data_IF_266080447566
#
_entry.id   IF_266080447566
#
_cell.length_a   1.000
_cell.length_b   1.000
_cell.length_c   1.000
_cell.angle_alpha   90.00
_cell.angle_beta   90.00
_cell.angle_gamma   90.00
#
_symmetry.space_group_name_H-M   'P 1'
#
loop_
_entity.id
_entity.type
_entity.pdbx_description
1 polymer ?
#
# COMPACT_ATOMS: atom_id res chain seq x y z
N UNK A 1 5.53 16.76 22.02
CA UNK A 1 6.18 15.81 20.96
C UNK A 1 5.92 14.57 21.16
N UNK A 2 5.16 14.21 20.03
CA UNK A 2 4.68 12.72 20.08
C UNK A 2 5.53 11.98 19.85
N UNK A 3 6.23 10.94 20.39
CA UNK A 3 7.44 10.26 20.61
C UNK A 3 6.61 9.38 18.92
N UNK A 4 7.38 9.27 17.56
CA UNK A 4 7.08 8.49 16.76
C UNK A 4 7.16 7.20 16.82
N UNK A 5 6.52 6.22 16.42
CA UNK A 5 6.72 5.02 16.58
C UNK A 5 7.21 4.38 15.57
N UNK A 6 8.48 4.34 16.66
CA UNK A 6 10.03 3.10 15.59
C UNK A 6 9.51 1.97 15.00
N UNK A 7 8.26 1.34 15.25
CA UNK A 7 7.58 0.50 15.03
C UNK A 7 7.65 0.76 13.10
N UNK A 8 7.02 1.90 12.78
CA UNK A 8 6.50 2.49 11.72
C UNK A 8 7.88 2.43 10.60
N UNK A 9 9.06 2.13 10.63
CA UNK A 9 10.19 1.92 10.00
C UNK A 9 11.13 0.74 10.16
N UNK A 10 10.10 -0.26 10.25
CA UNK A 10 10.63 -1.73 10.90
C UNK A 10 11.80 -2.26 9.35
N UNK A 11 12.34 -3.09 9.89
CA UNK A 11 13.44 -3.93 8.94
C UNK A 11 13.76 -5.18 9.23
N UNK A 12 13.95 -6.14 8.27
CA UNK A 12 14.02 -7.50 9.09
C UNK A 12 15.20 -7.75 9.86
N UNK A 13 15.97 -6.49 10.16
CA UNK A 13 16.88 -6.88 11.08
C UNK A 13 16.35 -6.48 12.63
N UNK A 14 15.69 -5.58 12.52
CA UNK A 14 14.77 -4.98 13.89
C UNK A 14 13.85 -6.03 13.90
N UNK A 15 12.95 -6.64 12.91
CA UNK A 15 11.73 -7.56 13.22
C UNK A 15 12.87 -9.08 13.97
N UNK A 16 14.17 -9.29 13.42
CA UNK A 16 14.90 -10.82 14.01
C UNK A 16 15.47 -10.21 15.63
N UNK A 17 15.57 -8.98 15.56
CA UNK A 17 15.73 -8.95 17.46
C UNK A 17 14.74 -9.09 17.90
N UNK A 18 13.55 -7.92 17.49
CA UNK A 18 12.81 -8.54 18.48
C UNK A 18 12.05 -9.71 18.41
N UNK A 19 12.18 -10.53 17.58
CA UNK A 19 12.26 -12.20 18.27
C UNK A 19 13.10 -12.43 19.06
N UNK A 20 14.47 -12.11 19.03
CA UNK A 20 15.59 -12.92 19.26
C UNK A 20 15.02 -11.94 21.37
N UNK A 21 14.60 -11.00 21.16
CA UNK A 21 14.15 -10.32 22.70
C UNK A 21 12.88 -11.26 23.47
N UNK A 22 12.08 -11.46 22.32
CA UNK A 22 10.94 -12.29 23.08
C UNK A 22 11.36 -12.90 23.24
N UNK A 23 12.24 -14.43 22.67
CA UNK A 23 12.74 -15.47 23.09
C UNK A 23 13.67 -15.68 24.42
N UNK A 24 14.17 -14.52 24.91
CA UNK A 24 14.76 -13.98 26.49
C UNK A 24 13.98 -13.31 26.93
N UNK A 25 12.29 -13.08 27.03
CA UNK A 25 11.76 -12.73 27.76
C UNK A 25 11.79 -11.24 28.11
N UNK A 26 12.61 -10.46 26.93
CA UNK A 26 12.77 -8.78 27.25
C UNK A 26 11.68 -7.89 26.64
N UNK A 27 10.79 -8.41 25.48
CA UNK A 27 9.91 -7.93 24.91
C UNK A 27 8.17 -8.87 24.69
N UNK A 28 7.71 -8.39 24.81
CA UNK A 28 6.28 -9.48 24.64
C UNK A 28 5.94 -9.15 23.36
N UNK A 29 6.08 -10.32 21.99
CA UNK A 29 5.61 -10.60 20.58
C UNK A 29 4.35 -9.97 20.38
N UNK A 30 3.33 -10.41 21.19
CA UNK A 30 2.41 -10.53 21.10
C UNK A 30 1.90 -9.19 20.88
N UNK A 31 2.31 -8.59 21.97
CA UNK A 31 2.02 -6.95 21.72
C UNK A 31 2.60 -5.86 20.53
N UNK A 32 3.86 -6.37 20.31
CA UNK A 32 4.49 -5.97 19.02
C UNK A 32 3.73 -6.07 18.22
N UNK A 33 3.13 -7.04 17.58
CA UNK A 33 2.41 -7.72 16.80
C UNK A 33 1.17 -6.67 16.55
N UNK A 34 0.18 -6.57 17.61
CA UNK A 34 -0.64 -5.61 18.32
C UNK A 34 -0.43 -4.55 17.62
N UNK A 35 0.66 -4.19 17.79
CA UNK A 35 1.16 -2.11 17.18
C UNK A 35 1.30 -2.18 15.66
N UNK A 36 2.21 -3.31 15.06
CA UNK A 36 1.99 -3.54 13.66
C UNK A 36 0.77 -3.31 13.27
N UNK A 37 -0.20 -4.65 13.77
CA UNK A 37 -1.52 -4.26 13.03
C UNK A 37 -1.74 -2.77 12.92
N UNK A 38 -2.15 -2.54 13.83
CA UNK A 38 -2.94 -1.20 13.81
C UNK A 38 -1.82 0.11 12.83
N UNK A 39 -0.19 0.05 12.62
CA UNK A 39 -0.13 0.81 11.53
C UNK A 39 -0.28 0.22 10.29
N UNK A 40 -0.93 -0.89 10.24
CA UNK A 40 -1.18 -1.29 8.70
C UNK A 40 -2.94 -0.99 8.65
N UNK A 41 -3.49 -1.30 9.65
CA UNK A 41 -4.85 -0.79 9.36
C UNK A 41 -4.98 0.78 9.20
N UNK A 42 -4.23 1.45 9.86
CA UNK A 42 -4.05 2.82 10.02
C UNK A 42 -3.80 3.15 8.24
N UNK A 43 -2.81 2.79 7.82
CA UNK A 43 -2.31 2.83 6.30
C UNK A 43 -3.49 1.90 5.28
N UNK A 44 -4.54 1.28 5.87
CA UNK A 44 -5.51 0.84 4.99
C UNK A 44 -6.55 1.59 5.14
N UNK A 45 -6.84 2.14 6.24
CA UNK A 45 -7.84 3.34 6.21
C UNK A 45 -7.37 4.81 5.03
N UNK A 46 -6.21 5.16 5.21
CA UNK A 46 -5.76 5.91 3.90
C UNK A 46 -5.96 5.67 3.05
N UNK A 47 -5.90 4.23 2.39
CA UNK A 47 -6.06 3.51 1.35
C UNK A 47 -7.49 3.48 0.69
N UNK A 48 -8.17 3.32 1.69
CA UNK A 48 -9.76 3.43 1.53
C UNK A 48 -10.64 5.18 1.39
N UNK A 49 -9.72 5.91 1.96
CA UNK A 49 -10.14 7.22 1.96
C UNK A 49 -9.76 7.77 0.31
N UNK A 50 -8.59 7.32 0.34
CA UNK A 50 -7.85 7.74 -1.28
C UNK A 50 -8.38 7.35 -2.62
N UNK A 51 -9.40 5.89 -1.86
CA UNK A 51 -10.52 4.94 -3.24
C UNK A 51 -11.67 5.47 -3.34
N UNK A 52 -12.37 6.16 -2.01
CA UNK A 52 -13.69 6.73 -1.92
C UNK A 52 -13.38 8.61 -2.69
N UNK A 53 -12.32 9.08 -2.56
CA UNK A 53 -12.41 10.44 -2.93
C UNK A 53 -12.01 10.16 -4.45
N UNK A 54 -11.25 9.22 -5.14
CA UNK A 54 -11.26 8.80 -6.97
C UNK A 54 -12.33 8.58 -7.24
N UNK A 55 -13.40 7.61 -6.59
CA UNK A 55 -14.79 7.45 -6.81
C UNK A 55 -15.58 8.38 -6.98
N UNK A 56 -15.41 9.27 -6.05
CA UNK A 56 -16.36 10.25 -5.78
C UNK A 56 -16.08 11.84 -7.32
N UNK A 57 -14.51 11.66 -7.14
CA UNK A 57 -14.09 12.84 -8.30
C UNK A 57 -14.61 12.61 -10.05
N UNK A 58 -14.99 11.06 -9.92
CA UNK A 58 -14.89 10.39 -11.08
C UNK A 58 -16.57 10.67 -11.33
N UNK A 59 -16.82 10.03 -10.34
CA UNK A 59 -18.70 10.51 -10.29
C UNK A 59 -19.11 11.88 -10.25
N UNK A 60 -18.56 13.00 -10.10
CA UNK A 60 -19.08 14.40 -10.63
C UNK A 60 -18.17 14.84 -11.64
N UNK A 61 -17.69 13.77 -12.33
CA UNK A 61 -16.59 14.21 -13.73
C UNK A 61 -15.41 15.32 -13.13
N UNK A 62 -14.68 15.49 -11.97
CA UNK A 62 -14.05 16.09 -12.02
C UNK A 62 -12.44 16.06 -11.73
N UNK A 63 -11.50 16.67 -12.29
CA UNK A 63 -10.10 16.01 -12.35
C UNK A 63 -9.73 14.52 -12.51
N UNK A 64 -10.05 14.00 -14.12
CA UNK A 64 -9.53 13.07 -14.30
C UNK A 64 -7.93 12.58 -13.81
N UNK A 65 -7.15 13.89 -14.03
CA UNK A 65 -6.00 13.80 -13.25
C UNK A 65 -5.84 13.08 -11.91
N UNK A 66 -6.50 13.66 -10.87
CA UNK A 66 -6.32 13.92 -9.53
C UNK A 66 -7.29 11.98 -9.07
N UNK A 67 -7.95 11.51 -10.27
CA UNK A 67 -8.37 10.42 -9.94
C UNK A 67 -7.45 9.74 -10.07
N UNK A 68 -6.47 9.55 -11.08
CA UNK A 68 -5.28 8.19 -11.17
C UNK A 68 -4.47 8.75 -10.04
N UNK A 69 -4.43 9.52 -9.52
CA UNK A 69 -3.19 10.15 -8.51
C UNK A 69 -3.87 9.52 -7.39
N UNK A 70 -4.83 9.65 -6.99
CA UNK A 70 -5.55 8.81 -6.04
C UNK A 70 -5.92 7.48 -6.08
N UNK A 71 -6.07 7.19 -6.94
CA UNK A 71 -6.10 5.44 -7.12
C UNK A 71 -5.06 4.95 -6.88
N UNK A 72 -4.00 5.80 -7.54
CA UNK A 72 -2.38 5.40 -7.06
C UNK A 72 -1.80 5.24 -5.98
N UNK A 73 -2.40 6.37 -4.88
CA UNK A 73 -2.01 6.42 -3.66
C UNK A 73 -3.01 5.90 -2.81
N UNK A 74 -4.22 5.06 -2.83
CA UNK A 74 -4.61 4.01 -2.29
C UNK A 74 -3.87 2.36 -2.64
N UNK A 75 -3.26 3.11 -3.74
CA UNK A 75 -2.66 1.30 -4.16
C UNK A 75 -1.29 1.06 -3.08
N UNK A 76 -0.43 2.54 -3.24
CA UNK A 76 0.61 2.25 -2.44
C UNK A 76 0.29 2.48 -1.10
N UNK A 77 -0.13 2.66 -0.67
CA UNK A 77 -0.59 2.77 1.18
C UNK A 77 -1.31 1.08 1.14
N UNK A 78 -2.20 0.51 0.80
CA UNK A 78 -2.88 -0.77 0.90
C UNK A 78 -1.53 -1.49 0.83
N UNK A 79 -0.57 -1.33 -0.68
CA UNK A 79 0.38 -2.45 -0.52
C UNK A 79 1.77 -2.20 0.18
N UNK A 80 2.21 -0.91 0.55
CA UNK A 80 2.67 -1.11 2.09
C UNK A 80 2.16 -1.26 3.58
N UNK A 81 0.90 -1.43 3.19
CA UNK A 81 0.53 -2.46 4.76
C UNK A 81 0.43 -3.66 4.40
N UNK A 82 0.31 -4.62 3.42
CA UNK A 82 0.59 -5.70 2.98
C UNK A 82 2.11 -6.24 3.19
N UNK A 83 2.97 -5.50 2.61
CA UNK A 83 4.48 -5.65 2.72
C UNK A 83 4.86 -5.34 3.72
N UNK A 84 4.14 -4.39 4.78
CA UNK A 84 4.89 -4.30 5.62
C UNK A 84 4.54 -5.60 6.93
N UNK A 85 2.98 -5.78 7.00
CA UNK A 85 3.15 -7.30 7.76
C UNK A 85 3.30 -8.71 7.52
N UNK A 86 3.47 -8.49 5.97
CA UNK A 86 3.46 -9.96 5.82
C UNK A 86 5.53 -10.24 5.33
N UNK A 87 6.17 -9.18 5.45
CA UNK A 87 7.68 -9.53 4.94
C UNK A 87 8.26 -8.41 5.98
N UNK A 88 7.62 -8.49 7.70
CA UNK A 88 7.78 -7.70 8.35
C UNK A 88 9.30 -6.61 8.13
N UNK A 89 8.75 -5.14 6.60
CA UNK A 89 9.63 -4.65 6.37
C UNK A 89 8.62 -3.04 5.82
N UNK A 90 9.12 -2.15 6.33
CA UNK A 90 8.67 -0.71 5.95
C UNK A 90 9.19 -0.66 4.66
N UNK A 91 8.52 -0.14 3.61
CA UNK A 91 8.70 0.30 2.16
C UNK A 91 8.10 1.82 1.79
N UNK A 92 8.89 2.75 1.98
CA UNK A 92 8.86 4.12 1.46
C UNK A 92 8.93 4.28 -0.24
N UNK A 93 9.54 3.58 -0.73
CA UNK A 93 10.20 4.42 -2.25
C UNK A 93 9.20 3.78 -2.87
N UNK A 94 8.67 4.19 -3.80
CA UNK A 94 7.18 3.90 -4.82
C UNK A 94 7.89 2.95 -5.83
N UNK A 95 8.87 3.14 -6.24
CA UNK A 95 9.37 1.63 -7.33
C UNK A 95 9.53 0.59 -6.22
N UNK A 96 10.33 0.17 -5.32
CA UNK A 96 10.85 -0.78 -4.66
C UNK A 96 9.74 -0.84 -3.95
N UNK A 97 8.88 -0.66 -3.41
CA UNK A 97 7.79 -1.31 -2.99
C UNK A 97 6.65 -1.72 -4.10
N UNK A 98 6.81 -1.90 -5.32
CA UNK A 98 6.00 -2.36 -6.33
C UNK A 98 7.06 -3.29 -6.84
N UNK A 99 8.11 -3.44 -6.35
CA UNK A 99 9.13 -5.03 -6.46
C UNK A 99 8.72 -5.77 -5.49
N UNK A 100 8.56 -5.13 -4.30
CA UNK A 100 8.54 -6.07 -2.94
C UNK A 100 6.68 -6.62 -2.89
N UNK A 101 5.81 -5.69 -3.40
CA UNK A 101 5.15 -6.11 -3.59
C UNK A 101 4.45 -7.08 -4.41
N UNK A 102 5.06 -7.27 -5.93
CA UNK A 102 5.38 -8.16 -6.75
C UNK A 102 6.27 -9.42 -6.04
N UNK A 103 6.60 -9.54 -5.37
CA UNK A 103 7.42 -11.02 -4.48
C UNK A 103 6.22 -11.56 -3.60
N UNK A 104 5.48 -10.40 -2.96
CA UNK A 104 4.25 -10.68 -2.15
C UNK A 104 3.47 -11.69 -3.00
N UNK A 105 2.78 -10.95 -3.68
CA UNK A 105 1.53 -11.56 -4.75
C UNK A 105 2.08 -12.88 -5.65
N UNK A 106 3.31 -12.48 -6.09
CA UNK A 106 4.09 -13.89 -6.22
C UNK A 106 4.14 -15.16 -5.60
N UNK A 107 4.46 -14.88 -4.36
CA UNK A 107 4.67 -15.76 -3.58
C UNK A 107 3.22 -16.60 -2.85
N UNK A 108 1.83 -15.66 -2.82
CA UNK A 108 0.57 -15.94 -2.46
C UNK A 108 -0.31 -16.63 -3.04
N UNK A 109 -0.47 -15.90 -4.40
CA UNK A 109 -1.06 -16.51 -5.07
C UNK A 109 -0.73 -16.84 -7.00
N UNK A 110 0.72 -17.19 -7.07
CA UNK A 110 1.49 -17.39 -8.05
C UNK A 110 1.53 -16.97 -9.64
N UNK A 111 1.22 -15.06 -9.21
CA UNK A 111 1.30 -14.56 -10.72
C UNK A 111 1.38 -13.05 -10.22
N UNK A 112 1.16 -12.04 -11.10
CA UNK A 112 2.27 -10.76 -10.86
C UNK A 112 1.49 -9.52 -11.36
N UNK A 113 0.02 -9.75 -11.83
CA UNK A 113 -0.75 -9.22 -12.38
C UNK A 113 -1.26 -7.78 -11.99
N UNK A 114 -1.13 -7.95 -10.54
CA UNK A 114 -1.67 -6.78 -9.24
C UNK A 114 -0.45 -5.74 -9.45
N UNK A 115 0.58 -6.63 -9.65
CA UNK A 115 2.13 -5.62 -9.14
C UNK A 115 2.29 -4.97 -10.46
N UNK A 116 1.78 -5.65 -11.87
CA UNK A 116 1.91 -5.13 -13.04
C UNK A 116 1.13 -3.64 -12.97
N UNK A 117 -0.33 -4.03 -12.30
CA UNK A 117 -1.89 -3.18 -12.36
C UNK A 117 -0.75 -1.87 -11.78
N UNK A 118 -0.26 -2.14 -10.45
CA UNK A 118 0.18 -1.14 -9.58
C UNK A 118 1.20 -0.05 -10.40
N UNK A 119 2.60 -0.67 -10.71
CA UNK A 119 3.12 -0.01 -11.60
C UNK A 119 3.13 0.66 -12.72
N UNK A 120 2.20 0.32 -13.59
CA UNK A 120 1.33 1.19 -14.95
C UNK A 120 0.77 2.17 -13.91
N UNK A 121 -0.02 2.13 -13.23
CA UNK A 121 -0.51 3.50 -12.66
C UNK A 121 0.12 4.21 -11.77
N UNK A 122 1.25 3.76 -11.63
CA UNK A 122 2.96 4.63 -11.05
C UNK A 122 2.96 5.31 -11.70
N UNK A 123 3.48 5.14 -13.10
CA UNK A 123 4.24 5.78 -14.22
C UNK A 123 2.77 6.50 -14.90
N UNK A 124 1.67 6.54 -14.85
CA UNK A 124 0.22 6.92 -15.19
C UNK A 124 0.10 8.25 -14.20
N UNK A 125 0.54 7.99 -13.28
CA UNK A 125 0.33 9.35 -11.88
C UNK A 125 1.53 10.06 -11.75
N UNK A 126 3.05 10.00 -11.93
CA UNK A 126 4.31 10.56 -12.96
C UNK A 126 3.92 11.76 -13.82
N UNK A 127 2.90 11.05 -14.95
CA UNK A 127 2.67 11.81 -15.71
C UNK A 127 2.01 12.48 -15.87
N UNK A 128 0.57 12.46 -14.78
CA UNK A 128 -0.55 13.25 -14.60
C UNK A 128 0.15 14.38 -13.39
N UNK A 129 1.18 13.99 -12.52
CA UNK A 129 1.51 14.98 -11.41
C UNK A 129 2.67 15.92 -12.58
N UNK A 130 3.09 15.71 -13.62
CA UNK A 130 4.57 16.20 -13.75
C UNK A 130 4.48 16.40 -15.37
N UNK A 131 3.33 16.37 -16.42
CA UNK A 131 3.08 16.31 -17.79
C UNK A 131 1.92 17.14 -18.04
N UNK A 132 2.02 18.48 -17.89
CA UNK A 132 0.99 19.66 -18.40
C UNK A 132 0.26 19.20 -19.54
N UNK A 133 0.54 18.57 -20.32
CA UNK A 133 0.15 18.22 -21.49
C UNK A 133 -0.48 16.87 -21.63
N UNK A 134 -0.84 15.93 -20.68
CA UNK A 134 -1.29 14.79 -20.57
C UNK A 134 -2.72 14.89 -20.47
N UNK A 135 -3.72 14.42 -21.55
CA UNK A 135 -4.85 14.02 -21.91
C UNK A 135 -5.13 12.61 -20.98
N UNK A 136 -6.17 12.77 -20.11
CA UNK A 136 -6.40 11.53 -19.62
C UNK A 136 -8.35 11.04 -19.54
N UNK A 137 -8.24 10.05 -20.56
CA UNK A 137 -9.55 9.71 -20.83
C UNK A 137 -10.29 8.91 -19.71
N UNK A 138 -11.87 9.19 -19.58
CA UNK A 138 -12.42 8.89 -18.37
C UNK A 138 -12.61 7.32 -18.25
N UNK A 139 -12.64 6.56 -19.30
CA UNK A 139 -12.42 4.57 -19.04
C UNK A 139 -11.11 4.78 -18.11
N UNK A 140 -10.33 5.55 -18.78
CA UNK A 140 -8.73 5.17 -17.58
C UNK A 140 -8.82 5.36 -16.27
N UNK A 141 -9.82 6.20 -15.78
CA UNK A 141 -9.74 6.50 -14.55
C UNK A 141 -10.80 5.53 -13.54
N UNK A 142 -11.90 4.73 -14.57
CA UNK A 142 -12.85 3.66 -14.40
C UNK A 142 -11.72 2.51 -14.09
N UNK A 143 -10.82 1.85 -14.84
CA UNK A 143 -9.61 0.99 -14.56
C UNK A 143 -8.97 2.04 -13.16
N UNK A 144 -8.60 2.73 -13.29
CA UNK A 144 -7.63 2.36 -12.07
C UNK A 144 -7.96 2.55 -10.72
N UNK A 145 -9.61 2.89 -10.72
CA UNK A 145 -10.29 2.47 -9.39
C UNK A 145 -10.04 1.04 -9.34
N UNK A 146 -10.97 0.26 -10.09
CA UNK A 146 -11.43 -1.15 -10.29
C UNK A 146 -10.00 -1.72 -9.81
N UNK A 147 -8.66 -1.24 -10.68
CA UNK A 147 -7.39 -2.03 -10.14
C UNK A 147 -7.15 -1.57 -8.86
N UNK A 148 -7.23 -0.38 -8.41
CA UNK A 148 -7.46 -0.01 -7.19
C UNK A 148 -7.90 -0.64 -5.60
N UNK A 149 -9.58 -0.86 -6.44
CA UNK A 149 -10.17 -1.40 -5.27
C UNK A 149 -9.92 -3.01 -5.24
N UNK A 150 -9.24 -3.41 -6.57
CA UNK A 150 -8.31 -5.30 -6.22
C UNK A 150 -7.16 -5.36 -5.24
N UNK A 151 -6.40 -4.39 -5.50
CA UNK A 151 -5.33 -4.18 -4.60
C UNK A 151 -5.52 -3.71 -2.96
N UNK A 152 -6.34 -3.04 -2.73
CA UNK A 152 -7.03 -2.54 -1.55
C UNK A 152 -7.50 -3.74 -0.81
N UNK A 153 -8.81 -4.57 -1.62
CA UNK A 153 -9.09 -6.06 -1.11
C UNK A 153 -8.03 -7.34 -0.69
N UNK A 154 -7.31 -7.38 -1.62
CA UNK A 154 -6.02 -8.66 -1.64
C UNK A 154 -5.26 -8.20 -0.26
N UNK A 155 -5.08 -6.57 -0.10
CA UNK A 155 -3.95 -6.12 0.78
C UNK A 155 -4.48 -5.96 2.23
N UNK A 156 -6.19 -5.92 2.54
CA UNK A 156 -6.76 -6.26 3.40
C UNK A 156 -6.85 -7.89 3.95
N UNK A 157 -7.09 -8.67 3.33
CA UNK A 157 -6.90 -10.23 3.21
C UNK A 157 -5.92 -10.53 3.78
N UNK A 158 -4.86 -9.69 3.18
CA UNK A 158 -3.21 -10.68 3.82
C UNK A 158 -2.60 -9.81 4.94
N UNK A 159 -3.63 -8.70 5.72
CA UNK A 159 -3.26 -8.19 6.75
C UNK A 159 -4.09 -8.74 7.86
N UNK A 160 -5.34 -9.61 7.64
CA UNK A 160 -6.04 -10.09 8.25
C UNK A 160 -5.81 -11.43 8.38
N UNK A 161 -4.91 -11.60 7.64
CA UNK A 161 -4.30 -13.02 7.73
C UNK A 161 -2.83 -13.11 8.69
N UNK A 162 -2.59 -11.83 9.78
CA UNK A 162 -0.84 -11.93 10.37
C UNK A 162 -1.84 -11.85 12.31
#
# INVERSE_FOLDING_TARGET
MMQQNKLMELTPDKWGLLVYLNEHDAVDLITVKRFMNGIAESRLAIAEDNLFIAEKLLEIGLSNRTVIHKSYYSMYHAARSAVYIQMQLDVTRHKSLVDKFKKLIIKNFGDDTLAKQMNKWRLMRIKCDYDLNVGIAEDMCGSAISDASMIVYISKSLVEGF
#
